data_IF_568922248965
#
_entry.id   IF_568922248965
#
_cell.length_a   1.000
_cell.length_b   1.000
_cell.length_c   1.000
_cell.angle_alpha   90.00
_cell.angle_beta   90.00
_cell.angle_gamma   90.00
#
_symmetry.space_group_name_H-M   'P 1'
#
loop_
_entity.id
_entity.type
_entity.pdbx_description
1 polymer ?
#
# COMPACT_ATOMS: atom_id res chain seq x y z
N UNK A 1 7.90 17.70 -9.11
CA UNK A 1 7.47 18.53 -8.32
C UNK A 1 7.79 19.23 -6.81
N UNK A 2 7.64 19.63 -6.09
CA UNK A 2 8.25 20.68 -5.05
C UNK A 2 8.65 19.44 -3.95
N UNK A 3 7.80 18.55 -3.67
CA UNK A 3 8.15 17.70 -3.08
C UNK A 3 9.69 16.66 -3.23
N UNK A 4 9.91 16.45 -1.74
CA UNK A 4 11.89 15.99 -1.27
C UNK A 4 11.34 14.34 -1.94
N UNK A 5 11.00 13.92 -2.87
CA UNK A 5 11.62 12.45 -3.80
C UNK A 5 11.44 12.61 -5.07
N UNK A 6 11.68 11.26 -5.47
CA UNK A 6 12.17 11.33 -6.84
C UNK A 6 10.80 11.36 -7.60
N UNK A 7 9.56 10.09 -7.34
CA UNK A 7 8.60 9.39 -7.69
C UNK A 7 7.44 9.83 -6.57
N UNK A 8 6.25 10.10 -7.46
CA UNK A 8 4.69 9.63 -6.22
C UNK A 8 4.51 8.55 -7.01
N UNK A 9 4.01 7.46 -6.80
CA UNK A 9 2.70 6.68 -7.31
C UNK A 9 1.85 6.39 -7.22
N UNK A 10 0.76 6.76 -7.94
CA UNK A 10 -1.13 6.88 -7.35
C UNK A 10 -1.25 6.15 -8.41
N UNK A 11 -1.55 4.23 -7.49
CA UNK A 11 -1.57 3.39 -7.54
C UNK A 11 -3.20 3.06 -6.97
N UNK A 12 -4.42 3.06 -7.54
CA UNK A 12 -5.93 2.40 -7.27
C UNK A 12 -6.03 1.42 -6.51
N UNK A 13 -6.46 1.49 -5.53
CA UNK A 13 -7.15 0.72 -4.58
C UNK A 13 -8.32 0.88 -4.25
N UNK A 14 -9.09 -0.16 -4.02
CA UNK A 14 -10.51 -0.38 -3.63
C UNK A 14 -10.43 -0.71 -2.54
N UNK A 15 -10.04 -1.69 -1.26
CA UNK A 15 -9.92 -2.32 -0.35
C UNK A 15 -11.15 -3.02 -0.20
N UNK A 16 -10.80 -4.34 -0.21
CA UNK A 16 -12.27 -5.28 -0.48
C UNK A 16 -13.13 -5.34 1.04
N UNK A 17 -14.00 -4.56 1.32
CA UNK A 17 -14.39 -5.14 2.69
C UNK A 17 -15.41 -6.46 3.20
N UNK A 18 -15.53 -7.35 1.81
CA UNK A 18 -16.61 -8.42 2.50
C UNK A 18 -15.88 -9.04 3.43
N UNK A 19 -14.51 -9.23 3.11
CA UNK A 19 -13.89 -10.31 4.58
C UNK A 19 -12.13 -10.20 4.13
N UNK A 20 -11.45 -10.59 5.63
CA UNK A 20 -10.66 -10.46 5.83
C UNK A 20 -9.41 -10.91 4.66
N UNK A 21 -9.67 -11.79 4.54
CA UNK A 21 -8.54 -12.81 3.54
C UNK A 21 -8.46 -12.22 2.12
N UNK A 22 -10.01 -11.41 1.38
CA UNK A 22 -10.11 -10.69 0.86
C UNK A 22 -9.46 -9.28 0.88
N UNK A 23 -9.53 -8.38 1.93
CA UNK A 23 -8.79 -7.66 2.09
C UNK A 23 -7.51 -7.87 2.07
N UNK A 24 -6.84 -8.83 2.74
CA UNK A 24 -5.50 -9.18 2.58
C UNK A 24 -4.96 -9.34 1.13
N UNK A 25 -5.39 -9.69 0.76
CA UNK A 25 -4.83 -10.11 -1.03
C UNK A 25 -5.34 -8.58 -1.56
N UNK A 26 -5.91 -8.09 -1.50
CA UNK A 26 -6.32 -6.66 -2.45
C UNK A 26 -5.16 -5.85 -2.27
N UNK A 27 -4.28 -5.81 -0.26
CA UNK A 27 -3.81 -4.80 -0.12
C UNK A 27 -2.39 -5.45 -0.50
N UNK A 28 -1.87 -6.88 0.01
CA UNK A 28 -0.99 -7.69 -0.36
C UNK A 28 -0.24 -7.25 -2.73
N UNK A 29 -1.68 -7.57 -3.11
CA UNK A 29 -1.39 -7.03 -4.71
C UNK A 29 -1.15 -5.46 -4.21
N UNK A 30 -1.68 -4.65 -4.09
CA UNK A 30 -1.22 -3.34 -3.79
C UNK A 30 0.38 -2.79 -3.22
N UNK A 31 0.79 -3.49 -2.30
CA UNK A 31 2.07 -3.36 -1.57
C UNK A 31 3.16 -4.21 -2.52
N UNK A 32 2.90 -5.17 -3.00
CA UNK A 32 3.69 -5.70 -4.09
C UNK A 32 3.61 -5.54 -5.46
N UNK A 33 2.86 -4.69 -5.74
CA UNK A 33 3.04 -3.74 -6.99
C UNK A 33 3.60 -2.46 -6.74
N UNK A 34 3.83 -1.95 -5.94
CA UNK A 34 4.31 -0.63 -5.59
C UNK A 34 5.88 -1.10 -5.22
N UNK A 35 6.30 -2.43 -4.50
CA UNK A 35 7.29 -2.16 -4.66
C UNK A 35 8.17 -2.78 -5.38
N UNK A 36 7.64 -3.87 -6.34
CA UNK A 36 7.81 -4.43 -7.76
C UNK A 36 8.43 -3.09 -8.22
N UNK A 37 7.50 -1.93 -8.90
CA UNK A 37 7.65 -0.57 -9.57
C UNK A 37 9.06 -0.30 -9.03
N UNK A 38 8.76 0.27 -7.38
CA UNK A 38 10.21 0.76 -7.07
C UNK A 38 11.45 0.17 -7.20
N UNK A 39 11.66 -1.36 -7.12
CA UNK A 39 12.72 -2.08 -7.28
C UNK A 39 12.74 -2.20 -8.84
N UNK A 40 12.23 -2.28 -9.89
CA UNK A 40 12.83 -2.37 -11.17
C UNK A 40 12.90 -0.56 -11.95
N UNK A 41 12.83 0.40 -11.11
CA UNK A 41 12.53 1.99 -11.34
C UNK A 41 14.45 2.06 -10.46
N UNK A 42 14.79 1.45 -10.14
CA UNK A 42 16.28 1.70 -9.13
C UNK A 42 15.78 2.56 -8.31
N UNK A 43 15.03 2.29 -7.61
CA UNK A 43 14.84 3.15 -5.90
C UNK A 43 15.12 2.22 -4.95
N UNK A 44 15.76 2.94 -4.17
CA UNK A 44 15.93 2.25 -2.84
C UNK A 44 15.20 2.35 -1.90
N UNK A 45 14.24 2.89 -1.78
CA UNK A 45 13.12 3.44 -0.61
C UNK A 45 12.23 3.92 -1.13
N UNK A 46 11.25 3.34 -0.28
CA UNK A 46 9.57 3.56 -0.58
C UNK A 46 8.82 3.67 0.53
N UNK A 47 7.90 5.26 0.52
CA UNK A 47 7.08 4.83 2.01
C UNK A 47 5.55 4.70 1.61
N UNK A 48 4.62 4.05 2.43
CA UNK A 48 3.49 3.97 2.35
C UNK A 48 2.75 4.86 3.23
N UNK A 49 1.68 5.45 2.88
CA UNK A 49 0.71 6.09 4.08
C UNK A 49 -0.29 5.00 4.84
N UNK A 50 -0.63 5.57 5.56
CA UNK A 50 -1.95 4.31 5.90
C UNK A 50 -3.13 4.44 4.95
N UNK A 51 -2.55 3.85 4.17
CA UNK A 51 -3.98 3.14 2.90
C UNK A 51 -4.72 3.01 3.58
N UNK A 52 -6.38 3.54 3.48
CA UNK A 52 -7.89 2.78 3.58
C UNK A 52 -7.98 2.92 5.14
N UNK A 53 -7.39 3.80 6.16
CA UNK A 53 -7.57 4.52 7.14
C UNK A 53 -8.29 5.77 7.75
N UNK A 54 -8.38 6.05 6.51
CA UNK A 54 -9.16 7.72 6.29
C UNK A 54 -10.82 7.08 5.83
N UNK A 55 -11.48 7.84 5.04
CA UNK A 55 -12.65 7.76 4.27
C UNK A 55 -12.92 6.21 4.64
N UNK A 56 -12.43 4.95 4.38
CA UNK A 56 -12.84 3.98 4.53
C UNK A 56 -13.27 3.21 5.41
N UNK A 57 -12.33 3.52 6.17
CA UNK A 57 -13.40 3.08 7.82
C UNK A 57 -11.98 1.67 8.26
N UNK A 58 -11.15 1.59 7.71
CA UNK A 58 -10.42 0.56 7.97
C UNK A 58 -9.77 0.33 9.65
N UNK A 59 -9.27 -0.17 10.25
CA UNK A 59 -8.37 -0.26 11.24
C UNK A 59 -7.24 0.08 10.69
N UNK A 60 -6.21 1.12 11.60
CA UNK A 60 -5.25 1.02 11.49
C UNK A 60 -4.01 0.00 11.34
N UNK A 61 -4.41 -0.67 12.81
CA UNK A 61 -3.33 -1.98 13.61
C UNK A 61 -3.36 -2.96 12.51
N UNK A 62 -5.35 -2.99 11.72
CA UNK A 62 -5.00 -3.94 10.97
C UNK A 62 -4.35 -4.27 9.71
N UNK A 63 -4.68 -2.78 9.38
CA UNK A 63 -3.43 -2.29 7.89
C UNK A 63 -2.15 -2.63 8.08
N UNK A 64 -1.60 -2.08 9.24
CA UNK A 64 -0.33 -2.37 9.03
C UNK A 64 0.48 -3.50 9.29
N UNK A 65 -0.47 -4.33 10.24
CA UNK A 65 0.20 -5.58 10.70
C UNK A 65 -0.09 -6.46 8.87
N UNK A 66 -1.09 -6.32 8.01
CA UNK A 66 -1.17 -7.03 6.59
C UNK A 66 -0.34 -6.38 5.47
N UNK A 67 0.17 -5.26 5.85
CA UNK A 67 1.74 -4.29 5.18
C UNK A 67 2.64 -4.99 5.52
N UNK A 68 2.84 -5.60 6.86
CA UNK A 68 4.37 -6.04 7.15
C UNK A 68 4.36 -7.37 6.81
N UNK A 69 3.33 -7.58 6.86
CA UNK A 69 3.12 -9.20 6.39
C UNK A 69 3.52 -9.68 5.02
N UNK A 70 3.70 -8.75 3.93
CA UNK A 70 4.02 -8.63 2.50
C UNK A 70 5.12 -7.76 2.45
N UNK A 71 5.86 -7.64 3.13
CA UNK A 71 7.76 -7.26 3.45
C UNK A 71 8.55 -8.06 3.73
#
# INVERSE_FOLDING_TARGET
GLLPCKEILFIPWRGDQSDLSSLKKTLGEFVSTAIKYAFESGHTSLAFPSVGCGKLGFDPSIIAQHMIDET
#
